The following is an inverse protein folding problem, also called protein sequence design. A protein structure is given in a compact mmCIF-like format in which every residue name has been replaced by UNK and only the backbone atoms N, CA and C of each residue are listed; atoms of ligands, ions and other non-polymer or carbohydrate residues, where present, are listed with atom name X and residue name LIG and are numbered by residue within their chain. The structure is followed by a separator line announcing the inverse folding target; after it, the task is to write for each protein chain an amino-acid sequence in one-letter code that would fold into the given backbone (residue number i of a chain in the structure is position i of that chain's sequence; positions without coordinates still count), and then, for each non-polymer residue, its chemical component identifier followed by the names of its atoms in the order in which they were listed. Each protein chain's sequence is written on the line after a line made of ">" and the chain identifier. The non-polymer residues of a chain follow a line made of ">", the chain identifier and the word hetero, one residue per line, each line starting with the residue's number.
data_IF_663424330123
#
_entry.id   IF_663424330123
#
_cell.length_a   1.000
_cell.length_b   1.000
_cell.length_c   1.000
_cell.angle_alpha   90.00
_cell.angle_beta   90.00
_cell.angle_gamma   90.00
#
_symmetry.space_group_name_H-M   'P 1'
#
loop_
_entity.id
_entity.type
_entity.pdbx_description
1 polymer ?
#
# COMPACT_ATOMS: atom_id res chain seq x y z
N UNK A 1 12.95 9.91 -18.72
CA UNK A 1 11.55 9.88 -17.43
C UNK A 1 12.11 10.51 -16.03
N UNK A 2 11.52 11.17 -15.37
CA UNK A 2 12.08 11.72 -13.93
C UNK A 2 11.89 10.92 -13.07
N UNK A 3 12.89 10.34 -12.36
CA UNK A 3 12.43 9.64 -11.28
C UNK A 3 11.72 10.23 -9.86
N UNK A 4 11.10 9.69 -9.72
CA UNK A 4 10.42 10.88 -8.79
C UNK A 4 11.40 10.68 -7.06
N UNK A 5 11.98 11.91 -7.28
CA UNK A 5 12.37 11.90 -5.87
C UNK A 5 11.74 11.61 -4.70
N UNK A 6 12.63 11.09 -3.13
CA UNK A 6 12.30 10.88 -1.99
C UNK A 6 11.01 12.08 -2.05
N UNK A 7 10.41 11.66 -1.51
CA UNK A 7 9.62 12.86 -0.74
C UNK A 7 10.21 13.57 0.78
N UNK A 8 10.47 14.71 1.06
CA UNK A 8 11.15 15.06 1.98
C UNK A 8 10.27 15.01 3.33
N UNK A 9 10.49 14.36 4.45
CA UNK A 9 9.63 14.00 5.66
C UNK A 9 10.49 14.69 6.90
N UNK A 10 9.17 15.23 8.06
CA UNK A 10 9.54 15.82 9.12
C UNK A 10 9.07 14.33 9.99
N UNK A 11 9.97 14.46 10.82
CA UNK A 11 9.31 13.34 12.11
C UNK A 11 8.13 13.56 12.83
N UNK A 12 7.68 12.51 13.29
CA UNK A 12 6.40 13.02 14.19
C UNK A 12 6.25 13.44 15.39
N UNK A 13 5.61 14.06 15.68
CA UNK A 13 5.32 15.06 17.08
C UNK A 13 4.09 14.57 17.30
N UNK A 14 3.99 14.91 18.99
CA UNK A 14 2.50 14.67 20.27
C UNK A 14 1.22 15.37 19.37
N UNK A 15 1.62 16.18 18.16
CA UNK A 15 0.21 16.57 17.30
C UNK A 15 -0.36 15.45 16.53
N UNK A 16 0.90 15.03 15.95
CA UNK A 16 0.28 13.83 15.34
C UNK A 16 0.05 12.53 15.72
N UNK A 17 0.60 12.35 16.76
CA UNK A 17 0.26 10.45 17.74
C UNK A 17 -1.32 11.13 18.54
N UNK A 18 -1.59 12.21 19.10
CA UNK A 18 -2.71 12.77 18.65
C UNK A 18 -4.02 12.54 17.81
N UNK A 19 -3.56 12.83 16.83
CA UNK A 19 -4.28 12.63 15.33
C UNK A 19 -4.50 11.18 15.03
N UNK A 20 -3.51 10.40 15.18
CA UNK A 20 -3.50 8.80 15.04
C UNK A 20 -4.97 8.39 16.17
N UNK A 21 -4.70 9.05 17.57
CA UNK A 21 -5.38 8.58 18.33
C UNK A 21 -7.05 8.68 18.63
N UNK A 22 -6.95 10.15 18.26
CA UNK A 22 -8.97 9.65 17.90
C UNK A 22 -9.40 9.47 16.32
N UNK A 23 -8.63 8.93 15.42
CA UNK A 23 -8.88 8.76 13.99
C UNK A 23 -8.27 7.10 14.30
N UNK A 24 -7.65 6.41 14.88
CA UNK A 24 -7.36 4.58 15.22
C UNK A 24 -8.36 4.13 14.49
N UNK A 25 -9.70 4.63 15.45
CA UNK A 25 -11.00 3.48 14.86
C UNK A 25 -11.88 3.88 13.80
N UNK A 26 -11.15 4.64 12.42
CA UNK A 26 -11.57 4.87 11.30
C UNK A 26 -11.09 3.50 10.76
N UNK A 27 -12.22 2.34 10.28
CA UNK A 27 -12.40 1.64 9.43
C UNK A 27 -11.44 1.40 8.16
N UNK A 28 -11.12 2.77 7.70
CA UNK A 28 -10.02 3.05 6.75
C UNK A 28 -8.70 3.66 7.27
N UNK A 29 -7.99 2.38 7.13
CA UNK A 29 -6.66 2.32 7.63
C UNK A 29 -5.38 2.99 6.31
N UNK A 30 -5.95 2.83 5.02
CA UNK A 30 -5.47 3.64 4.18
C UNK A 30 -5.28 4.95 3.92
N UNK A 31 -6.90 5.57 4.33
CA UNK A 31 -7.01 7.49 4.58
C UNK A 31 -5.94 7.47 6.16
N UNK A 32 -5.95 6.96 6.96
CA UNK A 32 -5.06 7.24 8.08
C UNK A 32 -3.53 7.38 7.66
N UNK A 33 -3.30 6.24 7.41
CA UNK A 33 -1.69 6.35 6.74
C UNK A 33 -1.48 7.27 5.81
N UNK A 34 -2.22 7.64 4.57
CA UNK A 34 -2.38 8.52 3.52
C UNK A 34 -2.09 10.15 4.27
N UNK A 35 -3.11 10.25 5.34
CA UNK A 35 -3.35 11.81 6.23
C UNK A 35 -1.91 11.68 7.57
N UNK A 36 -1.37 10.64 7.70
CA UNK A 36 -0.32 10.96 8.48
C UNK A 36 0.82 11.30 7.63
N UNK A 37 0.94 11.15 6.70
CA UNK A 37 2.44 10.82 5.74
C UNK A 37 1.89 12.37 4.99
N UNK A 38 1.17 12.29 4.67
CA UNK A 38 0.23 14.11 4.22
C UNK A 38 0.96 15.23 5.11
N UNK A 39 0.55 14.88 6.59
CA UNK A 39 1.28 16.18 7.37
C UNK A 39 2.81 15.87 7.52
N UNK A 40 3.51 15.01 7.46
CA UNK A 40 4.63 15.12 7.73
C UNK A 40 5.41 15.13 6.23
N UNK A 41 4.61 15.47 5.43
CA UNK A 41 5.50 16.01 4.33
C UNK A 41 6.05 17.47 4.63
N UNK A 42 7.33 17.79 4.23
CA UNK A 42 8.27 19.25 4.39
C UNK A 42 8.18 19.86 3.34
N UNK A 43 8.00 20.93 3.31
CA UNK A 43 8.30 21.70 2.24
C UNK A 43 7.87 23.26 2.33
N UNK A 44 8.79 23.68 1.69
CA UNK A 44 8.41 25.43 1.72
C UNK A 44 6.98 26.36 1.09
N UNK A 45 6.37 25.28 0.18
CA UNK A 45 5.48 25.84 -0.18
C UNK A 45 3.98 24.96 -0.18
N UNK A 46 4.20 23.26 0.56
CA UNK A 46 2.99 22.68 0.18
C UNK A 46 1.92 22.96 1.38
N UNK A 47 0.85 23.14 1.00
CA UNK A 47 -0.71 23.52 1.84
C UNK A 47 -0.78 22.05 2.27
N UNK A 48 -2.35 21.69 2.96
CA UNK A 48 -2.49 20.36 3.36
C UNK A 48 -3.10 19.84 2.41
N UNK A 49 -3.69 20.32 1.51
CA UNK A 49 -4.57 20.06 0.04
C UNK A 49 -3.68 18.92 -1.12
N UNK A 50 -2.57 19.87 -1.24
CA UNK A 50 -1.91 19.51 -2.16
C UNK A 50 -0.51 18.46 -1.33
N UNK A 51 -0.71 18.51 -0.11
CA UNK A 51 0.14 17.13 0.61
C UNK A 51 -0.69 15.95 0.87
N UNK A 52 -1.50 16.04 0.87
CA UNK A 52 -3.09 15.11 0.53
C UNK A 52 -2.79 14.15 -0.75
N UNK A 53 -2.97 15.47 -1.83
CA UNK A 53 -3.06 15.34 -3.19
C UNK A 53 -1.60 14.45 -3.70
N UNK A 54 -0.53 14.70 -3.03
CA UNK A 54 0.85 14.50 -3.25
C UNK A 54 0.70 13.13 -2.68
N UNK A 55 0.50 12.51 -1.34
CA UNK A 55 0.61 11.33 -0.92
C UNK A 55 -0.44 10.28 -1.76
N UNK A 56 -1.44 10.65 -1.91
CA UNK A 56 -3.18 9.98 -3.01
C UNK A 56 -2.35 9.45 -4.34
N UNK A 57 -1.18 10.05 -4.66
CA UNK A 57 -1.01 9.95 -6.17
C UNK A 57 0.35 9.14 -6.31
N UNK A 58 1.18 9.08 -5.10
CA UNK A 58 1.78 8.01 -4.99
C UNK A 58 1.41 6.36 -4.70
N UNK A 59 1.85 5.67 -5.87
CA UNK A 59 1.62 4.13 -5.69
C UNK A 59 1.80 3.87 -4.73
N UNK A 60 1.29 2.40 -4.01
CA UNK A 60 0.66 2.02 -3.05
C UNK A 60 2.04 1.26 -2.29
N UNK A 61 2.86 1.04 -2.82
CA UNK A 61 3.95 0.31 -2.59
C UNK A 61 5.29 1.59 -2.65
N UNK A 62 5.03 3.13 -3.02
CA UNK A 62 6.12 4.14 -2.76
C UNK A 62 5.71 4.57 -1.45
N UNK A 63 3.69 4.58 -1.31
CA UNK A 63 3.72 5.27 -0.13
C UNK A 63 4.25 4.31 0.89
N UNK A 64 4.29 3.34 1.16
CA UNK A 64 4.53 2.23 1.92
C UNK A 64 5.94 2.36 2.42
N UNK A 65 6.84 2.34 1.49
CA UNK A 65 8.25 2.94 1.66
C UNK A 65 8.54 4.48 2.28
N UNK A 66 7.78 5.19 2.30
CA UNK A 66 7.60 6.44 2.81
C UNK A 66 6.97 6.14 4.38
N UNK A 67 6.24 5.41 4.44
CA UNK A 67 5.75 5.45 5.75
C UNK A 67 6.97 4.57 6.79
N UNK A 68 7.27 3.51 6.30
CA UNK A 68 8.28 2.88 6.52
C UNK A 68 10.00 3.95 7.35
N UNK A 69 10.04 4.63 5.87
CA UNK A 69 10.99 6.30 6.15
C UNK A 69 10.67 7.20 6.70
N UNK A 70 9.51 7.25 7.55
CA UNK A 70 8.43 8.13 8.32
C UNK A 70 8.61 7.79 9.89
N UNK A 71 8.73 6.20 9.66
CA UNK A 71 8.76 5.86 11.35
C UNK A 71 9.92 5.47 11.61
N UNK A 72 10.79 5.44 10.77
CA UNK A 72 12.61 5.12 11.21
C UNK A 72 12.79 6.40 11.81
N UNK A 73 12.78 7.73 10.65
CA UNK A 73 12.79 9.09 10.84
C UNK A 73 12.10 9.24 12.42
N UNK A 74 11.18 8.70 12.94
CA UNK A 74 10.25 9.19 14.40
C UNK A 74 11.07 8.75 15.23
N UNK A 75 11.17 6.71 15.42
CA UNK A 75 11.19 6.33 16.22
C UNK A 75 12.39 5.32 16.46
N UNK A 76 13.11 5.38 15.21
CA UNK A 76 14.19 4.68 15.02
C UNK A 76 13.81 3.34 14.14
N UNK A 77 14.86 2.29 13.61
CA UNK A 77 14.73 1.09 13.26
C UNK A 77 14.18 0.00 13.87
N UNK A 78 14.87 0.04 15.04
CA UNK A 78 14.18 -1.17 15.94
C UNK A 78 12.72 -1.20 15.82
N UNK A 79 12.10 -2.46 16.10
CA UNK A 79 10.69 -2.49 16.32
C UNK A 79 10.60 -4.07 17.22
N UNK A 80 9.95 -3.92 18.02
CA UNK A 80 9.37 -5.06 19.08
C UNK A 80 7.81 -4.98 18.65
N UNK A 81 7.52 -6.46 18.33
CA UNK A 81 5.89 -6.92 17.97
C UNK A 81 5.70 -8.02 18.77
N UNK A 82 4.73 -8.17 18.90
CA UNK A 82 3.83 -9.59 19.90
C UNK A 82 3.13 -10.37 18.31
N UNK A 83 3.33 -11.57 18.19
CA UNK A 83 2.58 -12.68 17.72
C UNK A 83 2.39 -13.85 18.53
N UNK A 84 1.17 -14.18 18.36
CA UNK A 84 0.71 -15.76 18.69
C UNK A 84 1.23 -16.26 18.01
N UNK A 85 1.80 -17.67 18.63
CA UNK A 85 2.42 -18.79 18.21
C UNK A 85 1.02 -19.58 17.98
N UNK A 86 1.31 -20.60 16.59
CA UNK A 86 0.28 -20.97 15.93
C UNK A 86 0.30 -22.62 16.76
N UNK A 87 1.64 -22.77 16.81
CA UNK A 87 1.68 -24.35 17.61
C UNK A 87 1.87 -24.70 19.15
N UNK A 88 1.78 -22.89 19.64
CA UNK A 88 1.37 -23.31 21.27
C UNK A 88 0.31 -22.22 22.21
N UNK A 89 -0.33 -21.83 21.20
CA UNK A 89 -0.91 -20.39 21.58
C UNK A 89 -0.24 -19.40 22.03
N UNK A 90 0.94 -19.28 22.56
CA UNK A 90 1.71 -18.27 23.51
C UNK A 90 1.88 -17.20 22.82
N UNK A 91 1.99 -15.91 23.36
CA UNK A 91 2.69 -14.88 22.63
C UNK A 91 3.88 -14.69 22.84
N UNK A 92 4.83 -14.62 21.63
CA UNK A 92 6.02 -14.45 21.23
C UNK A 92 6.45 -12.47 21.31
N UNK A 93 7.33 -12.15 21.63
CA UNK A 93 8.43 -11.00 21.46
C UNK A 93 8.83 -11.27 20.20
N UNK A 94 9.08 -10.64 19.50
CA UNK A 94 9.57 -10.28 18.00
C UNK A 94 10.33 -8.93 17.95
N UNK A 95 11.74 -8.90 18.25
CA UNK A 95 12.44 -7.73 17.81
C UNK A 95 12.67 -7.71 16.29
N UNK A 96 13.12 -6.97 15.41
CA UNK A 96 13.36 -6.87 14.70
C UNK A 96 14.34 -4.70 13.93
N UNK A 97 14.72 -5.33 12.75
CA UNK A 97 15.18 -3.92 12.45
C UNK A 97 14.77 -3.84 10.80
N UNK A 98 14.08 -2.39 10.68
CA UNK A 98 13.01 -1.69 9.69
C UNK A 98 14.34 -1.75 8.26
N UNK A 99 15.67 -1.66 8.87
CA UNK A 99 16.58 -1.43 8.12
C UNK A 99 16.96 -2.94 7.03
N UNK A 100 16.38 -4.41 7.54
CA UNK A 100 16.04 -5.39 6.87
C UNK A 100 14.95 -5.70 5.89
N UNK A 101 14.39 -3.96 5.76
CA UNK A 101 13.48 -4.41 4.88
C UNK A 101 13.83 -4.03 3.16
N UNK A 102 13.10 -4.81 2.45
CA UNK A 102 13.92 -5.07 1.10
C UNK A 102 12.94 -3.81 0.28
N UNK A 103 12.91 -2.05 0.68
CA UNK A 103 12.49 -1.38 0.37
C UNK A 103 13.39 -0.54 -0.44
N UNK A 104 14.08 -0.91 -0.85
CA UNK A 104 15.51 -0.18 -2.00
C UNK A 104 14.82 -0.57 -3.14
N UNK A 105 13.72 -0.34 -3.95
CA UNK A 105 13.04 -0.58 -5.24
C UNK A 105 13.20 0.41 -6.10
N UNK A 106 13.39 0.13 -7.46
CA UNK A 106 13.38 1.31 -8.29
C UNK A 106 11.81 1.53 -8.51
N UNK A 107 11.62 2.41 -8.94
CA UNK A 107 9.85 2.90 -9.09
C UNK A 107 9.50 2.42 -9.96
N UNK A 108 8.20 1.53 -10.29
CA UNK A 108 7.54 0.93 -11.17
C UNK A 108 7.13 1.59 -12.29
N UNK A 109 6.81 1.14 -13.33
CA UNK A 109 6.51 2.13 -14.56
C UNK A 109 4.58 2.48 -13.99
N UNK A 110 4.15 3.97 -13.82
CA UNK A 110 2.80 4.40 -13.61
C UNK A 110 1.83 3.83 -14.64
N UNK A 111 2.09 3.57 -15.85
CA UNK A 111 1.26 2.98 -16.77
C UNK A 111 1.79 1.76 -17.47
N UNK A 112 1.31 0.63 -17.75
CA UNK A 112 1.92 -0.39 -18.49
C UNK A 112 0.35 -0.61 -19.97
N UNK A 113 1.27 -1.07 -20.70
CA UNK A 113 0.80 -1.16 -21.77
C UNK A 113 0.87 -3.06 -22.87
N UNK A 114 -0.09 -3.57 -23.09
CA UNK A 114 0.27 -4.77 -22.95
C UNK A 114 -1.08 -5.15 -24.40
N UNK A 115 -0.79 -6.42 -24.96
CA UNK A 115 -1.54 -6.93 -25.98
C UNK A 115 -2.06 -7.77 -25.39
N UNK A 116 -3.80 -7.71 -25.78
CA UNK A 116 -4.87 -8.48 -24.95
C UNK A 116 -5.83 -9.31 -26.33
N UNK A 117 -6.12 -10.24 -27.13
CA UNK A 117 -6.54 -10.68 -27.56
C UNK A 117 -6.57 -9.60 -29.09
N UNK A 118 -5.56 -9.16 -29.28
CA UNK A 118 -5.17 -8.51 -30.69
C UNK A 118 -5.49 -6.59 -30.14
N UNK A 119 -6.10 -6.26 -29.12
CA UNK A 119 -6.53 -5.02 -28.61
C UNK A 119 -5.15 -4.31 -27.82
N UNK A 120 -4.83 -3.47 -27.94
CA UNK A 120 -4.07 -2.14 -27.03
C UNK A 120 -4.81 -2.12 -25.68
N UNK A 121 -4.23 -2.77 -24.93
CA UNK A 121 -4.86 -2.25 -23.40
C UNK A 121 -3.91 -1.62 -22.33
N UNK A 122 -3.91 -0.09 -22.04
CA UNK A 122 -3.44 0.56 -21.39
C UNK A 122 -3.73 0.58 -19.78
N UNK A 123 -2.55 0.06 -19.04
CA UNK A 123 -3.74 0.07 -17.61
C UNK A 123 -2.48 1.23 -16.65
N UNK A 124 -3.06 2.18 -15.32
CA UNK A 124 -2.05 2.43 -14.57
C UNK A 124 -1.89 1.57 -13.66
N UNK A 125 -1.05 1.92 -12.67
CA UNK A 125 -0.70 1.01 -11.50
C UNK A 125 -1.81 1.73 -10.53
N UNK A 126 -2.20 1.22 -9.34
CA UNK A 126 -3.39 1.42 -8.06
C UNK A 126 -2.29 2.21 -7.49
N UNK A 127 -2.90 3.12 -6.98
CA UNK A 127 -2.32 4.46 -6.20
C UNK A 127 -3.25 4.23 -4.60
N UNK A 128 -2.44 5.28 -3.51
CA UNK A 128 -2.32 5.00 -2.00
C UNK A 128 -4.02 5.92 -2.03
N UNK A 129 -4.52 6.81 -3.23
CA UNK A 129 -5.66 6.91 -3.44
C UNK A 129 -6.67 6.05 -3.33
N UNK A 130 -5.97 5.34 -4.84
CA UNK A 130 -6.97 3.83 -5.01
C UNK A 130 -7.73 3.19 -3.79
N UNK A 131 -6.18 3.06 -3.31
CA UNK A 131 -6.74 2.02 -2.06
C UNK A 131 -7.51 2.71 -1.02
N UNK A 132 -7.68 4.03 -0.93
CA UNK A 132 -8.33 4.80 0.34
C UNK A 132 -9.75 5.02 -0.54
N UNK A 133 -9.95 5.16 -1.38
CA UNK A 133 -11.23 4.96 -2.31
C UNK A 133 -11.85 3.39 -2.62
N UNK A 134 -10.70 2.73 -2.36
CA UNK A 134 -11.61 1.15 -2.63
C UNK A 134 -12.41 1.03 -1.04
N UNK A 135 -11.93 1.44 0.15
CA UNK A 135 -11.85 0.83 1.47
C UNK A 135 -13.22 1.67 1.66
N UNK A 136 -13.27 2.86 0.99
CA UNK A 136 -14.74 3.88 1.05
C UNK A 136 -15.97 2.96 0.61
N UNK A 137 -15.71 2.51 -0.42
CA UNK A 137 -16.41 2.19 -2.01
C UNK A 137 -17.51 1.24 -1.61
N UNK A 138 -17.61 0.58 -0.40
CA UNK A 138 -18.44 -0.23 0.74
C UNK A 138 -18.90 -1.71 0.19
N UNK A 139 -17.62 -1.94 -0.47
CA UNK A 139 -17.77 -3.49 -1.39
C UNK A 139 -17.91 -4.48 -0.62
N UNK A 140 -18.59 -5.46 -0.77
CA UNK A 140 -18.63 -6.67 0.52
C UNK A 140 -17.75 -8.01 0.11
N UNK A 141 -17.31 -8.18 -1.39
CA UNK A 141 -16.59 -9.35 -1.60
C UNK A 141 -15.38 -8.94 -2.08
N UNK A 142 -14.28 -9.83 -2.45
CA UNK A 142 -13.64 -9.50 -3.27
C UNK A 142 -13.05 -9.97 -4.42
N UNK A 143 -14.07 -10.17 -4.75
CA UNK A 143 -14.39 -10.46 -6.85
C UNK A 143 -14.67 -8.88 -7.17
N UNK A 144 -15.61 -8.39 -6.59
CA UNK A 144 -15.93 -6.90 -6.32
C UNK A 144 -15.67 -6.19 -6.07
N UNK A 145 -14.24 -6.10 -4.82
CA UNK A 145 -13.13 -5.23 -5.14
C UNK A 145 -12.17 -5.19 -6.25
N UNK A 146 -11.99 -6.66 -6.81
CA UNK A 146 -10.78 -7.05 -7.93
C UNK A 146 -11.61 -6.10 -9.22
N UNK A 147 -12.64 -6.04 -9.36
CA UNK A 147 -13.71 -5.65 -10.44
C UNK A 147 -13.19 -4.26 -10.44
N UNK A 148 -13.67 -3.70 -8.78
CA UNK A 148 -13.21 -2.00 -8.82
C UNK A 148 -12.10 -1.60 -9.28
N UNK A 149 -11.01 -2.08 -8.74
CA UNK A 149 -9.53 -1.89 -8.76
C UNK A 149 -9.27 -1.72 -10.49
N UNK A 150 -9.70 -3.10 -11.18
CA UNK A 150 -9.25 -3.26 -12.74
C UNK A 150 -10.11 -2.09 -13.55
N UNK A 151 -11.34 -1.73 -12.69
CA UNK A 151 -12.25 -0.37 -13.48
C UNK A 151 -11.04 0.99 -13.44
N UNK A 152 -10.30 1.25 -12.46
CA UNK A 152 -9.75 2.37 -11.96
C UNK A 152 -8.26 2.56 -12.60
N UNK A 153 -7.68 0.73 -12.83
CA UNK A 153 -6.74 0.88 -13.25
C UNK A 153 -6.64 1.06 -15.18
N UNK A 154 -7.79 0.84 -15.66
CA UNK A 154 -8.16 1.00 -16.84
C UNK A 154 -7.83 2.43 -17.22
N UNK A 155 -7.14 2.85 -18.32
CA UNK A 155 -6.89 3.40 -19.11
C UNK A 155 -7.30 3.24 -20.45
N UNK A 156 -7.02 2.78 -21.20
CA UNK A 156 -7.43 2.11 -22.40
C UNK A 156 -7.72 0.61 -22.68
N UNK A 157 -8.54 0.15 -24.07
CA UNK A 157 -8.64 -1.11 -24.24
C UNK A 157 -9.04 -1.47 -25.72
N UNK A 158 -8.31 -1.46 -26.54
CA UNK A 158 -8.52 -1.18 -27.68
C UNK A 158 -9.17 0.03 -28.16
N UNK A 159 -9.93 0.65 -29.15
CA UNK A 159 -10.88 1.86 -29.46
C UNK A 159 -10.87 2.84 -28.06
N UNK A 160 -11.68 1.94 -26.90
CA UNK A 160 -12.28 2.39 -25.57
C UNK A 160 -10.89 3.16 -24.71
N UNK A 161 -11.34 4.53 -24.92
CA UNK A 161 -10.16 5.06 -24.13
C UNK A 161 -11.11 6.41 -22.30
N UNK A 162 -12.28 6.14 -22.46
CA UNK A 162 -13.05 6.47 -21.06
C UNK A 162 -14.20 5.62 -20.42
N UNK A 163 -14.81 5.71 -19.67
CA UNK A 163 -16.37 4.59 -19.17
C UNK A 163 -15.77 3.17 -18.67
N UNK A 164 -14.87 3.28 -18.19
CA UNK A 164 -14.32 2.08 -17.50
C UNK A 164 -14.76 2.47 -16.20
N UNK A 165 -16.19 1.48 -16.06
CA UNK A 165 -17.07 1.47 -15.17
C UNK A 165 -16.78 0.40 -14.43
N UNK A 166 -17.35 -0.23 -13.06
CA UNK A 166 -17.31 -1.52 -12.63
C UNK A 166 -18.50 -2.59 -13.07
N UNK A 167 -19.59 -2.07 -14.28
CA UNK A 167 -20.12 -3.13 -14.68
C UNK A 167 -19.06 -4.04 -16.16
N UNK A 168 -17.89 -2.39 -16.49
CA UNK A 168 -17.17 -3.49 -17.78
C UNK A 168 -16.26 -4.05 -17.51
N UNK A 169 -15.92 -3.57 -16.27
CA UNK A 169 -14.90 -4.59 -15.63
C UNK A 169 -15.31 -6.15 -15.35
N UNK A 170 -16.70 -5.73 -14.68
CA UNK A 170 -17.28 -7.13 -14.59
C UNK A 170 -17.63 -7.91 -15.72
N UNK A 171 -17.78 -7.59 -16.97
CA UNK A 171 -18.12 -8.14 -18.06
C UNK A 171 -17.06 -8.85 -18.97
N UNK A 172 -16.02 -8.13 -18.17
CA UNK A 172 -14.50 -8.74 -18.92
C UNK A 172 -14.15 -10.20 -18.94
N UNK A 173 -13.86 -11.40 -20.05
CA UNK A 173 -13.70 -12.31 -20.01
C UNK A 173 -12.87 -13.08 -18.93
N UNK A 174 -13.20 -14.08 -17.77
CA UNK A 174 -12.19 -14.29 -16.95
C UNK A 174 -10.23 -14.54 -17.13
N UNK A 175 -10.30 -14.71 -18.35
CA UNK A 175 -9.14 -15.36 -19.19
C UNK A 175 -8.40 -13.42 -19.22
N UNK A 176 -8.86 -12.85 -19.61
CA UNK A 176 -8.85 -11.18 -20.08
C UNK A 176 -8.23 -10.42 -18.79
N UNK A 177 -9.53 -10.73 -17.80
CA UNK A 177 -9.23 -10.15 -16.13
C UNK A 177 -7.91 -10.67 -15.54
N UNK A 178 -7.55 -11.97 -15.77
CA UNK A 178 -6.39 -13.01 -15.17
C UNK A 178 -4.71 -12.34 -15.41
N UNK A 179 -5.07 -12.11 -16.97
CA UNK A 179 -4.01 -11.57 -17.87
C UNK A 179 -3.64 -9.94 -17.06
N UNK A 180 -4.54 -9.19 -17.35
CA UNK A 180 -4.68 -7.79 -16.49
C UNK A 180 -3.97 -7.51 -15.13
N UNK A 181 -4.59 -8.47 -14.21
CA UNK A 181 -4.45 -8.34 -12.72
C UNK A 181 -2.68 -8.98 -13.02
N UNK A 182 -2.86 -9.99 -13.71
CA UNK A 182 -0.83 -10.44 -13.54
C UNK A 182 0.00 -9.53 -13.89
N UNK A 183 -0.54 -8.90 -14.96
CA UNK A 183 0.32 -7.66 -15.54
C UNK A 183 1.08 -6.35 -14.40
N UNK A 184 -0.64 -6.48 -13.87
CA UNK A 184 -0.44 -5.66 -12.36
C UNK A 184 0.40 -5.70 -10.88
N UNK A 185 0.60 -6.63 -11.08
CA UNK A 185 0.86 -7.93 -9.93
C UNK A 185 2.40 -7.82 -10.41
N UNK A 186 3.11 -8.33 -11.55
CA UNK A 186 4.50 -8.15 -11.98
C UNK A 186 5.11 -7.22 -12.34
N UNK A 187 4.45 -5.97 -12.20
CA UNK A 187 4.87 -4.55 -12.52
C UNK A 187 5.24 -3.76 -11.17
N UNK A 188 4.14 -4.76 -9.95
CA UNK A 188 4.53 -4.08 -8.57
C UNK A 188 5.97 -4.63 -7.80
N UNK A 189 7.14 -3.40 -7.33
CA UNK A 189 7.91 -4.32 -6.66
C UNK A 189 7.73 -5.39 -6.05
N UNK A 190 8.28 -6.85 -5.75
CA UNK A 190 8.26 -8.31 -5.02
C UNK A 190 8.69 -7.93 -3.45
N UNK A 191 8.06 -6.68 -3.11
CA UNK A 191 8.00 -6.45 -1.14
C UNK A 191 7.19 -8.47 -0.76
N UNK A 192 8.14 -8.95 -0.49
CA UNK A 192 8.28 -10.15 0.43
C UNK A 192 8.01 -9.89 1.65
N UNK A 193 7.40 -8.75 2.55
CA UNK A 193 7.12 -8.67 3.67
C UNK A 193 6.74 -9.41 4.22
N UNK A 194 7.07 -10.98 4.50
CA UNK A 194 7.17 -12.10 5.82
C UNK A 194 7.88 -11.96 6.88
N UNK A 195 7.16 -11.72 8.05
CA UNK A 195 8.80 -11.58 9.37
C UNK A 195 8.39 -13.33 9.59
N UNK A 196 9.63 -13.93 9.85
CA UNK A 196 10.06 -14.96 10.38
C UNK A 196 10.77 -15.07 11.89
N UNK A 197 9.84 -15.31 12.97
CA UNK A 197 10.50 -15.22 13.79
C UNK A 197 10.46 -16.46 14.91
N UNK A 198 11.24 -17.17 15.57
CA UNK A 198 11.08 -18.25 16.74
C UNK A 198 10.33 -18.04 17.91
N UNK A 199 9.30 -18.48 17.89
CA UNK A 199 8.75 -18.63 19.26
C UNK A 199 9.92 -18.67 20.88
N UNK A 200 9.58 -17.88 21.53
CA UNK A 200 10.54 -17.90 22.60
C UNK A 200 9.75 -19.28 23.92
N UNK A 201 8.64 -19.83 23.09
CA UNK A 201 8.21 -20.69 23.99
C UNK A 201 8.70 -22.37 23.41
N UNK A 202 8.39 -22.15 22.62
CA UNK A 202 8.61 -23.77 22.00
C UNK A 202 9.22 -24.03 20.63
N UNK A 203 9.68 -23.16 20.19
CA UNK A 203 11.04 -22.44 19.00
C UNK A 203 10.18 -22.90 17.86
N UNK A 204 8.82 -23.22 17.83
CA UNK A 204 8.34 -22.66 16.53
C UNK A 204 8.40 -21.79 15.73
N UNK A 205 8.39 -21.75 14.11
CA UNK A 205 8.54 -20.46 13.31
C UNK A 205 7.08 -20.06 13.43
N UNK A 206 7.24 -18.53 13.80
CA UNK A 206 6.06 -17.75 13.93
C UNK A 206 6.37 -17.05 12.59
N UNK A 207 5.10 -16.94 11.52
CA UNK A 207 5.42 -16.83 9.96
C UNK A 207 4.27 -15.25 9.96
N UNK A 208 4.26 -14.04 10.21
CA UNK A 208 3.13 -12.99 9.49
C UNK A 208 3.55 -12.20 8.54
N UNK A 209 2.74 -11.74 7.93
CA UNK A 209 2.75 -10.76 7.14
C UNK A 209 2.91 -9.35 8.08
N UNK A 210 4.33 -8.41 7.59
CA UNK A 210 4.13 -7.17 7.89
C UNK A 210 3.36 -6.27 7.00
N UNK A 211 2.13 -5.66 7.70
CA UNK A 211 1.34 -4.78 7.52
C UNK A 211 1.65 -3.63 7.89
N UNK A 212 2.36 -2.95 6.53
CA UNK A 212 3.46 -1.45 7.00
C UNK A 212 2.00 -0.29 7.54
N UNK A 213 0.86 -0.53 7.23
CA UNK A 213 -0.21 -0.09 8.38
C UNK A 213 -0.37 -0.33 9.16
N UNK A 214 -1.07 -1.92 9.52
CA UNK A 214 -0.90 -1.89 10.93
C UNK A 214 0.11 -2.07 12.30
N UNK A 215 1.72 -2.47 11.30
CA UNK A 215 2.38 -1.90 12.03
C UNK A 215 2.83 -0.73 12.63
N UNK A 216 2.69 0.18 11.88
CA UNK A 216 2.95 1.93 11.72
C UNK A 216 2.02 2.10 13.63
N UNK A 217 0.96 1.55 13.34
CA UNK A 217 0.10 2.14 14.23
C UNK A 217 0.01 1.03 15.87
N UNK A 218 0.61 0.08 15.52
CA UNK A 218 0.94 -1.01 16.71
C UNK A 218 2.44 -0.37 17.33
N UNK A 219 1.78 0.62 18.22
CA UNK A 219 3.18 0.82 19.41
C UNK A 219 2.44 0.30 20.59
#
# INVERSE_FOLDING_TARGET
>A
MATRERIDLRGLTGWDEEYVERHQSDPNTARLCNEILARCLDGPDIDAAAARETVRDLLVAERDRELVALRRLSLGPDVSARAPCSACGQTSEAEFSLDLLPLDFEPPPRRLELELDGDTVWLSLPTAGDQEDLMDAGLEGDAERRSWLLARCLERYGDRSEGFDLDFARGLPMKARAQLESAIEAALPDLDLEMAVECSHCGAAIVAPFDVPVFFFSS
#
